data_IF_411736572231
#
_entry.id   IF_411736572231
#
_cell.length_a   1.000
_cell.length_b   1.000
_cell.length_c   1.000
_cell.angle_alpha   90.00
_cell.angle_beta   90.00
_cell.angle_gamma   90.00
#
_symmetry.space_group_name_H-M   'P 1'
#
loop_
_entity.id
_entity.type
_entity.pdbx_description
1 polymer ?
#
# COMPACT_ATOMS: atom_id res chain seq x y z
N UNK A 1 -20.07 -30.88 -11.10
CA UNK A 1 -19.93 -30.07 -9.71
C UNK A 1 -18.54 -29.93 -9.53
N UNK A 2 -17.77 -31.15 -9.56
CA UNK A 2 -16.30 -30.62 -10.01
C UNK A 2 -15.51 -29.54 -10.71
N UNK A 3 -15.96 -29.15 -11.86
CA UNK A 3 -15.93 -27.78 -12.55
C UNK A 3 -16.00 -26.68 -12.33
N UNK A 4 -17.18 -26.59 -11.31
CA UNK A 4 -17.38 -25.26 -10.31
C UNK A 4 -16.57 -24.85 -9.20
N UNK A 5 -16.49 -25.75 -8.45
CA UNK A 5 -15.30 -25.94 -7.19
C UNK A 5 -13.94 -25.13 -7.60
N UNK A 6 -13.37 -25.99 -9.29
CA UNK A 6 -12.20 -25.49 -9.60
C UNK A 6 -12.14 -24.13 -9.56
N UNK A 7 -13.06 -23.27 -10.45
CA UNK A 7 -13.20 -21.71 -10.97
C UNK A 7 -14.08 -21.76 -9.63
N UNK A 8 -14.43 -21.61 -8.57
CA UNK A 8 -14.45 -20.66 -7.24
C UNK A 8 -12.80 -20.94 -6.07
N UNK A 9 -12.39 -21.68 -6.65
CA UNK A 9 -11.04 -21.44 -5.90
C UNK A 9 -10.21 -21.04 -6.92
N UNK A 10 -10.12 -20.69 -8.44
CA UNK A 10 -9.10 -19.59 -8.86
C UNK A 10 -9.83 -18.03 -8.96
N UNK A 11 -10.89 -17.70 -8.37
CA UNK A 11 -11.54 -16.56 -8.35
C UNK A 11 -11.36 -15.89 -6.88
N UNK A 12 -11.04 -16.48 -6.25
CA UNK A 12 -10.83 -16.27 -5.10
C UNK A 12 -9.45 -15.87 -4.28
N UNK A 13 -8.49 -16.06 -5.22
CA UNK A 13 -6.97 -15.72 -4.79
C UNK A 13 -6.44 -14.38 -5.82
N UNK A 14 -7.70 -13.97 -6.39
CA UNK A 14 -7.37 -12.65 -7.08
C UNK A 14 -8.09 -11.37 -6.42
N UNK A 15 -8.88 -11.69 -5.51
CA UNK A 15 -9.29 -10.99 -4.43
C UNK A 15 -8.20 -10.22 -3.35
N UNK A 16 -7.33 -10.32 -3.29
CA UNK A 16 -6.53 -10.81 -2.12
C UNK A 16 -5.18 -9.07 -1.78
N UNK A 17 -5.15 -8.99 -3.00
CA UNK A 17 -4.13 -7.37 -2.30
C UNK A 17 -4.63 -6.15 -2.59
N UNK A 18 -5.71 -5.95 -1.49
CA UNK A 18 -6.18 -4.41 -0.98
C UNK A 18 -5.36 -3.25 -0.37
N UNK A 19 -3.89 -3.72 -0.52
CA UNK A 19 -2.69 -2.65 0.34
C UNK A 19 -2.65 -1.90 -1.50
N UNK A 20 -2.62 -0.68 -0.94
CA UNK A 20 -2.37 0.17 -1.93
C UNK A 20 -0.53 0.35 -1.87
N UNK A 21 0.04 -0.80 -2.61
CA UNK A 21 1.63 -0.91 -2.91
C UNK A 21 1.83 -1.39 -3.98
N UNK A 22 3.20 -0.80 -4.37
CA UNK A 22 3.64 -0.92 -5.60
C UNK A 22 5.16 -1.76 -5.90
N UNK A 23 5.24 -2.57 -6.80
CA UNK A 23 6.71 -2.46 -6.82
C UNK A 23 7.00 -2.59 -8.23
N UNK A 24 8.33 -1.64 -8.25
CA UNK A 24 8.95 -1.39 -9.40
C UNK A 24 10.18 -2.45 -9.30
N UNK A 25 10.30 -3.37 -10.08
CA UNK A 25 11.33 -4.11 -10.49
C UNK A 25 12.81 -3.42 -11.04
N UNK A 26 13.35 -3.68 -10.55
CA UNK A 26 15.25 -3.63 -10.97
C UNK A 26 15.81 -4.16 -12.32
N UNK A 27 15.28 -3.30 -13.42
CA UNK A 27 15.33 -3.60 -14.71
C UNK A 27 16.84 -3.15 -15.13
N UNK A 28 18.10 -3.92 -15.14
CA UNK A 28 19.88 -3.49 -15.25
C UNK A 28 19.25 -3.56 -16.67
N UNK A 29 19.60 -1.94 -17.36
CA UNK A 29 19.54 -1.98 -18.95
C UNK A 29 20.70 -2.23 -19.47
N UNK A 30 22.19 -2.28 -19.21
CA UNK A 30 23.00 -2.26 -19.39
C UNK A 30 23.78 -3.54 -18.55
N UNK A 31 24.15 -4.58 -19.15
CA UNK A 31 24.92 -5.57 -17.94
C UNK A 31 26.41 -5.11 -17.41
N UNK A 32 27.06 -3.54 -18.33
CA UNK A 32 28.32 -3.19 -17.73
C UNK A 32 28.25 -2.13 -16.77
N UNK A 33 27.09 -1.60 -16.90
CA UNK A 33 26.71 -0.58 -15.71
C UNK A 33 25.53 -1.20 -14.91
N UNK A 34 25.74 -1.69 -13.68
CA UNK A 34 24.43 -2.10 -12.87
C UNK A 34 23.89 -1.37 -11.96
N UNK A 35 22.95 -1.16 -12.02
CA UNK A 35 22.13 -0.36 -11.24
C UNK A 35 22.72 0.36 -9.58
N UNK A 36 23.35 1.04 -8.75
CA UNK A 36 23.79 1.01 -7.50
C UNK A 36 22.48 1.15 -6.51
N UNK A 37 21.29 1.37 -7.16
CA UNK A 37 20.10 2.17 -6.02
C UNK A 37 18.89 1.94 -6.86
N UNK A 38 17.77 2.05 -6.29
CA UNK A 38 16.50 2.52 -6.71
C UNK A 38 16.34 4.09 -7.03
N UNK A 39 15.76 4.78 -8.24
CA UNK A 39 15.29 5.32 -8.74
C UNK A 39 13.83 5.92 -8.46
N UNK A 40 13.67 7.30 -7.74
CA UNK A 40 12.25 7.30 -7.13
C UNK A 40 11.17 8.00 -8.05
N UNK A 41 10.07 8.36 -7.88
CA UNK A 41 8.87 8.90 -9.29
C UNK A 41 10.04 10.28 -9.10
N UNK A 42 10.80 11.05 -8.13
CA UNK A 42 11.92 12.15 -8.16
C UNK A 42 12.74 12.37 -8.83
N UNK A 43 13.10 11.23 -9.71
CA UNK A 43 14.54 10.82 -9.82
C UNK A 43 15.51 10.96 -9.09
N UNK A 44 15.45 11.03 -7.76
CA UNK A 44 16.14 10.97 -6.62
C UNK A 44 16.28 9.31 -6.67
N UNK A 45 18.05 9.15 -6.79
CA UNK A 45 18.51 7.74 -6.41
C UNK A 45 18.86 7.80 -4.78
N UNK A 46 17.99 6.02 -4.57
CA UNK A 46 18.28 5.66 -3.00
C UNK A 46 19.41 4.60 -2.96
N UNK A 47 19.98 4.36 -1.96
CA UNK A 47 20.72 2.94 -2.23
C UNK A 47 20.49 1.90 -1.45
N UNK A 48 20.82 0.52 -2.16
CA UNK A 48 20.16 -0.84 -1.95
C UNK A 48 20.21 -0.56 0.01
N UNK A 49 19.47 -1.46 0.03
CA UNK A 49 19.29 -1.77 1.75
C UNK A 49 18.71 -0.34 2.62
N UNK A 50 18.49 0.52 1.62
CA UNK A 50 17.59 1.95 2.30
C UNK A 50 16.05 2.19 2.68
N UNK A 51 15.90 2.57 3.46
CA UNK A 51 14.24 2.43 3.67
C UNK A 51 13.59 4.41 3.66
N UNK A 52 12.93 4.72 3.61
CA UNK A 52 12.29 5.87 3.47
C UNK A 52 10.66 6.29 3.70
N UNK A 53 10.43 7.63 4.09
CA UNK A 53 9.20 7.67 4.00
C UNK A 53 8.83 9.11 3.61
N UNK A 54 7.59 8.97 2.31
CA UNK A 54 7.35 9.67 1.07
C UNK A 54 6.19 9.98 0.76
N UNK A 55 4.74 10.86 0.76
CA UNK A 55 3.69 11.11 0.47
C UNK A 55 3.07 10.15 1.53
N UNK A 56 2.94 9.42 2.77
CA UNK A 56 2.25 8.76 3.47
C UNK A 56 2.76 7.40 2.88
N UNK A 57 3.78 7.31 1.88
CA UNK A 57 3.93 5.81 1.34
C UNK A 57 5.33 5.43 2.81
N UNK A 58 5.46 4.22 2.99
CA UNK A 58 6.84 3.36 3.55
C UNK A 58 7.85 3.02 1.94
N UNK A 59 8.84 3.16 1.80
CA UNK A 59 9.26 2.64 0.94
C UNK A 59 10.25 2.21 0.65
N UNK A 60 10.72 1.08 0.22
CA UNK A 60 12.04 0.33 1.00
C UNK A 60 12.96 0.00 -0.57
N UNK A 61 13.76 0.28 -0.61
CA UNK A 61 14.62 0.31 -1.79
C UNK A 61 16.09 -1.52 -2.11
N UNK A 62 15.10 -2.69 -2.60
CA UNK A 62 16.33 -3.98 -2.02
C UNK A 62 16.89 -4.27 -4.03
N UNK A 63 17.64 -5.31 -4.02
CA UNK A 63 18.33 -5.45 -4.93
C UNK A 63 17.56 -6.39 -5.64
N UNK A 64 15.94 -6.56 -5.38
CA UNK A 64 15.29 -7.16 -6.63
C UNK A 64 14.21 -5.65 -7.68
N UNK A 65 14.22 -4.37 -6.15
CA UNK A 65 13.96 -3.29 -6.28
C UNK A 65 12.92 -2.16 -5.36
N UNK A 66 12.13 -1.31 -6.10
CA UNK A 66 11.58 -0.44 -5.18
C UNK A 66 10.00 -1.42 -5.05
N UNK A 67 10.19 -1.02 -3.44
CA UNK A 67 8.74 -1.25 -3.29
C UNK A 67 8.55 -0.60 -1.94
N UNK A 68 7.17 0.29 -2.23
CA UNK A 68 6.20 1.20 -1.45
C UNK A 68 5.00 1.14 -1.39
N UNK A 69 4.53 1.06 0.01
CA UNK A 69 3.21 0.86 0.52
C UNK A 69 2.64 2.23 1.60
N UNK A 70 1.44 2.23 0.73
CA UNK A 70 0.41 3.60 1.53
C UNK A 70 0.48 2.91 3.16
N UNK A 71 0.72 3.96 4.15
CA UNK A 71 0.33 4.05 5.42
C UNK A 71 -0.88 4.00 5.78
N UNK A 72 -1.75 4.62 4.93
CA UNK A 72 -3.06 5.71 5.37
C UNK A 72 -3.84 3.97 5.02
N UNK A 73 -5.03 3.20 5.40
CA UNK A 73 -5.37 1.89 4.96
C UNK A 73 -6.28 2.39 3.94
N UNK A 74 -6.74 1.59 3.46
CA UNK A 74 -7.85 1.31 2.06
C UNK A 74 -8.95 1.57 3.12
N UNK A 75 -10.20 2.11 2.54
CA UNK A 75 -11.19 2.31 2.82
C UNK A 75 -12.02 1.16 2.72
N UNK A 76 -11.94 -0.14 1.67
CA UNK A 76 -12.55 -1.22 1.31
C UNK A 76 -12.12 -1.94 2.25
N UNK A 77 -10.83 -1.95 2.81
CA UNK A 77 -9.96 -2.98 4.02
C UNK A 77 -10.57 -2.62 5.26
N UNK A 78 -11.07 -1.79 5.42
CA UNK A 78 -11.21 -1.07 6.86
C UNK A 78 -12.78 -1.62 6.91
N UNK A 79 -13.53 -2.38 8.19
CA UNK A 79 -15.21 -2.47 8.38
C UNK A 79 -15.47 -0.92 9.37
N UNK A 80 -16.09 -0.33 8.35
CA UNK A 80 -16.26 1.02 8.35
C UNK A 80 -18.08 1.33 8.75
N UNK A 81 -18.43 1.71 9.85
CA UNK A 81 -20.40 1.21 9.47
C UNK A 81 -20.88 2.43 9.27
N UNK A 82 -22.36 2.55 9.25
CA UNK A 82 -22.58 3.62 7.96
C UNK A 82 -22.69 4.88 8.69
N UNK A 83 -22.58 5.18 10.06
CA UNK A 83 -22.78 6.68 10.67
C UNK A 83 -21.22 6.68 10.80
N UNK A 84 -20.33 6.52 10.19
CA UNK A 84 -18.91 6.38 10.87
C UNK A 84 -18.20 6.70 9.25
N UNK A 85 -17.02 7.30 8.93
CA UNK A 85 -16.42 7.44 8.01
C UNK A 85 -14.75 7.80 8.38
N UNK A 86 -14.30 6.97 7.34
CA UNK A 86 -12.43 7.02 8.17
C UNK A 86 -12.09 8.42 7.26
N UNK A 87 -11.37 8.96 7.85
CA UNK A 87 -11.06 10.45 8.19
C UNK A 87 -9.52 10.42 8.43
N UNK A 88 -8.91 11.16 6.91
CA UNK A 88 -7.36 10.63 6.78
C UNK A 88 -6.74 11.77 7.01
N UNK A 89 -5.73 12.09 7.82
CA UNK A 89 -4.83 13.37 8.93
C UNK A 89 -3.42 12.99 7.74
N UNK A 90 -3.18 13.42 6.91
CA UNK A 90 -2.36 13.69 5.82
C UNK A 90 -0.99 14.31 6.72
N UNK A 91 -1.08 15.39 7.35
CA UNK A 91 0.40 15.21 8.09
C UNK A 91 1.19 14.61 8.98
N UNK A 92 0.16 13.36 9.59
CA UNK A 92 0.78 12.59 10.17
C UNK A 92 0.66 11.07 9.59
N UNK A 93 0.74 10.97 8.51
CA UNK A 93 -0.15 10.15 7.43
C UNK A 93 -0.94 8.67 8.41
N UNK A 94 -1.78 9.61 9.14
CA UNK A 94 -2.79 8.28 9.93
C UNK A 94 -4.23 8.35 9.25
N UNK A 95 -5.19 7.39 9.96
CA UNK A 95 -6.27 7.99 9.21
C UNK A 95 -6.80 7.07 10.42
N UNK A 96 -8.55 7.52 11.14
CA UNK A 96 -9.12 7.36 12.47
C UNK A 96 -10.55 7.36 11.29
N UNK A 97 -11.10 6.11 12.03
CA UNK A 97 -12.91 5.72 11.78
C UNK A 97 -13.44 6.56 12.48
N UNK A 98 -14.10 7.80 12.13
CA UNK A 98 -14.89 9.20 12.96
C UNK A 98 -16.72 8.86 12.67
N UNK A 99 -16.93 9.64 13.47
CA UNK A 99 -18.81 9.63 13.22
C UNK A 99 -18.93 10.79 12.17
N UNK A 100 -19.78 10.60 11.18
CA UNK A 100 -20.34 11.25 10.25
C UNK A 100 -20.75 12.85 11.41
N UNK A 101 -21.66 12.41 12.33
CA UNK A 101 -22.17 13.37 12.86
C UNK A 101 -20.96 14.28 14.04
N UNK A 102 -20.47 13.55 14.30
CA UNK A 102 -19.27 14.11 15.15
C UNK A 102 -17.52 13.94 14.85
N UNK A 103 -16.70 14.79 14.33
CA UNK A 103 -15.23 14.42 13.72
C UNK A 103 -14.96 13.78 14.63
N UNK A 104 -14.94 14.59 16.00
CA UNK A 104 -14.06 14.46 17.28
C UNK A 104 -14.31 12.91 18.03
N UNK A 105 -15.33 12.38 17.90
CA UNK A 105 -15.48 10.98 18.42
C UNK A 105 -15.52 10.01 17.41
N UNK A 106 -14.30 8.98 17.93
CA UNK A 106 -14.20 7.90 17.23
C UNK A 106 -15.51 6.70 17.37
N UNK A 107 -15.03 6.11 15.77
CA UNK A 107 -16.29 5.17 16.14
C UNK A 107 -15.77 4.26 16.90
N UNK A 108 -16.70 3.19 17.98
CA UNK A 108 -16.20 2.31 19.07
C UNK A 108 -16.24 0.85 17.69
N UNK A 109 -15.26 0.20 18.11
CA UNK A 109 -15.47 -0.99 17.51
C UNK A 109 -16.66 -1.98 17.89
N UNK A 110 -17.56 -2.39 17.03
CA UNK A 110 -18.24 -3.19 17.40
C UNK A 110 -17.95 -4.41 17.86
#
# INVERSE_FOLDING_TARGET
>A
MASLQVFVCLLGLVVLCHSYCFFQELAPKDPNNPPKGCVDKDGKQHDFGSEWDRDCMACSCTNEGLSCCSKIPDADTVDIPDECELVVHKETCSAKVLLKSDKTKECQPM
#
